data_IF_702598804337
#
_entry.id   IF_702598804337
#
_cell.length_a   1.000
_cell.length_b   1.000
_cell.length_c   1.000
_cell.angle_alpha   90.00
_cell.angle_beta   90.00
_cell.angle_gamma   90.00
#
_symmetry.space_group_name_H-M   'P 1'
#
loop_
_entity.id
_entity.type
_entity.pdbx_description
1 polymer ?
#
# COMPACT_ATOMS: atom_id res chain seq x y z
N UNK A 1 -26.28 24.16 8.87
CA UNK A 1 -25.96 23.65 7.77
C UNK A 1 -24.59 24.27 7.28
N UNK A 2 -24.20 25.13 7.40
CA UNK A 2 -22.83 25.87 6.70
C UNK A 2 -21.73 25.44 7.46
N UNK A 3 -22.07 25.48 9.10
CA UNK A 3 -20.71 25.18 9.99
C UNK A 3 -20.71 23.55 9.58
N UNK A 4 -21.57 22.66 9.83
CA UNK A 4 -21.24 21.59 9.93
C UNK A 4 -20.94 20.88 8.41
N UNK A 5 -21.05 21.34 7.02
CA UNK A 5 -20.53 21.51 5.76
C UNK A 5 -18.66 22.17 6.00
N UNK A 6 -18.72 22.82 6.43
CA UNK A 6 -17.50 23.59 6.74
C UNK A 6 -16.39 22.46 7.40
N UNK A 7 -16.75 22.27 8.93
CA UNK A 7 -16.23 20.61 9.61
C UNK A 7 -16.29 19.25 8.83
N UNK A 8 -17.45 18.97 7.92
CA UNK A 8 -17.24 17.98 7.66
C UNK A 8 -15.90 17.87 6.71
N UNK A 9 -15.87 19.51 5.47
CA UNK A 9 -14.51 19.30 4.71
C UNK A 9 -13.55 19.32 5.17
N UNK A 10 -13.09 19.64 6.56
CA UNK A 10 -11.85 19.72 7.29
C UNK A 10 -11.40 18.18 7.42
N UNK A 11 -12.33 17.67 8.13
CA UNK A 11 -12.48 16.18 8.39
C UNK A 11 -12.49 15.08 7.29
N UNK A 12 -12.60 15.29 6.26
CA UNK A 12 -12.46 14.75 5.04
C UNK A 12 -11.13 15.50 4.36
N UNK A 13 -10.76 16.25 4.51
CA UNK A 13 -9.19 16.17 4.21
C UNK A 13 -8.19 16.50 5.29
N UNK A 14 -8.80 15.74 6.37
CA UNK A 14 -7.61 15.23 6.87
C UNK A 14 -7.74 13.50 7.09
N UNK A 15 -8.58 13.29 6.77
CA UNK A 15 -9.41 11.63 7.00
C UNK A 15 -8.50 11.08 5.54
N UNK A 16 -8.69 11.85 3.93
CA UNK A 16 -8.23 11.83 2.85
C UNK A 16 -6.67 11.69 2.88
N UNK A 17 -5.91 12.31 3.43
CA UNK A 17 -4.34 12.06 3.55
C UNK A 17 -3.68 11.49 4.67
N UNK A 18 -4.50 11.31 5.95
CA UNK A 18 -4.49 9.66 6.81
C UNK A 18 -4.55 8.11 6.05
N UNK A 19 -5.85 8.25 5.56
CA UNK A 19 -6.50 7.25 4.39
C UNK A 19 -5.01 7.12 3.23
N UNK A 20 -4.62 7.87 3.06
CA UNK A 20 -3.47 7.38 1.45
C UNK A 20 -1.87 7.40 1.99
N UNK A 21 -1.70 7.69 2.93
CA UNK A 21 -0.66 7.56 4.07
C UNK A 21 -0.31 6.09 4.28
N UNK A 22 -1.22 6.02 5.32
CA UNK A 22 -1.22 4.92 6.59
C UNK A 22 -0.90 3.41 5.83
N UNK A 23 -1.41 3.21 4.58
CA UNK A 23 -1.13 1.98 4.08
C UNK A 23 0.21 1.39 3.48
N UNK A 24 0.98 3.16 2.89
CA UNK A 24 2.48 3.05 3.06
C UNK A 24 3.61 2.45 4.16
N UNK A 25 2.85 3.36 5.10
CA UNK A 25 3.72 2.96 6.38
C UNK A 25 3.79 1.97 6.87
N UNK A 26 2.59 0.93 7.07
CA UNK A 26 1.69 -0.53 7.18
C UNK A 26 2.90 -1.27 6.19
N UNK A 27 2.47 -1.00 4.83
CA UNK A 27 3.43 -2.03 3.95
C UNK A 27 4.97 -2.25 4.30
N UNK A 28 5.69 -1.02 4.29
CA UNK A 28 7.39 -0.83 4.22
C UNK A 28 7.61 -0.78 5.76
N UNK A 29 6.58 -0.58 6.80
CA UNK A 29 7.06 -0.61 8.35
C UNK A 29 6.45 -1.96 8.51
N UNK A 30 5.82 -2.62 8.79
CA UNK A 30 4.95 -3.87 8.95
C UNK A 30 5.15 -5.52 8.09
N UNK A 31 4.82 -5.02 7.33
CA UNK A 31 4.70 -6.01 6.41
C UNK A 31 6.10 -6.49 5.19
N UNK A 32 7.01 -5.38 5.05
CA UNK A 32 8.27 -5.85 4.09
C UNK A 32 9.57 -5.36 4.80
N UNK A 33 10.05 -6.71 4.98
CA UNK A 33 11.46 -6.31 6.00
C UNK A 33 12.65 -6.75 4.99
N UNK A 34 12.59 -6.92 3.85
CA UNK A 34 14.04 -6.99 2.46
C UNK A 34 14.33 -5.22 2.42
N UNK A 35 15.85 -5.34 2.34
CA UNK A 35 16.21 -4.24 1.60
C UNK A 35 16.43 -3.82 0.12
N UNK A 36 16.03 -5.02 -0.50
CA UNK A 36 16.61 -5.07 -1.92
C UNK A 36 16.01 -5.73 -2.54
N UNK A 37 15.26 -5.48 -4.04
CA UNK A 37 14.67 -6.39 -4.86
C UNK A 37 15.64 -6.78 -6.22
N UNK A 38 16.00 -7.74 -6.14
CA UNK A 38 16.26 -8.22 -8.32
C UNK A 38 15.35 -8.99 -8.67
N UNK A 39 15.79 -8.56 -9.69
CA UNK A 39 14.88 -8.79 -10.92
C UNK A 39 15.76 -9.68 -11.72
N UNK A 40 15.65 -11.19 -12.70
CA UNK A 40 16.06 -10.94 -13.69
C UNK A 40 15.07 -10.89 -15.12
N UNK A 41 16.16 -10.43 -16.20
CA UNK A 41 15.35 -11.05 -17.05
C UNK A 41 14.10 -12.01 -17.43
N UNK A 42 13.25 -12.12 -18.48
CA UNK A 42 12.35 -13.01 -18.41
C UNK A 42 12.80 -14.08 -19.26
N UNK A 43 13.53 -13.75 -20.61
CA UNK A 43 14.90 -14.68 -21.48
C UNK A 43 16.41 -14.44 -20.77
N UNK A 44 16.60 -14.81 -19.60
CA UNK A 44 17.85 -15.10 -19.43
C UNK A 44 18.21 -16.34 -19.93
N UNK A 45 19.71 -15.81 -20.24
CA UNK A 45 20.21 -17.37 -20.45
C UNK A 45 20.94 -18.26 -19.75
N UNK A 46 20.77 -19.63 -19.85
CA UNK A 46 21.35 -20.57 -18.89
C UNK A 46 22.51 -19.92 -18.24
N UNK A 47 23.66 -19.39 -18.63
CA UNK A 47 24.91 -19.28 -18.76
C UNK A 47 24.56 -17.57 -17.57
N UNK A 48 24.20 -16.77 -18.09
CA UNK A 48 23.89 -15.36 -17.57
C UNK A 48 22.83 -15.45 -16.01
N UNK A 49 22.38 -16.51 -15.72
CA UNK A 49 21.49 -17.31 -14.59
C UNK A 49 22.64 -17.72 -13.40
N UNK A 50 23.59 -18.89 -14.46
CA UNK A 50 24.76 -19.21 -13.61
C UNK A 50 25.38 -18.13 -12.95
N UNK A 51 26.48 -16.99 -13.64
CA UNK A 51 26.62 -16.27 -13.48
C UNK A 51 26.00 -15.11 -12.05
N UNK A 52 24.71 -15.11 -12.63
CA UNK A 52 24.07 -14.10 -11.28
C UNK A 52 24.30 -14.71 -9.81
N UNK A 53 23.66 -16.21 -9.78
CA UNK A 53 23.30 -16.66 -8.89
C UNK A 53 25.02 -16.99 -8.42
N UNK A 54 25.64 -17.02 -9.27
CA UNK A 54 27.50 -17.42 -8.57
C UNK A 54 27.89 -16.16 -7.67
N UNK A 55 27.38 -15.10 -8.12
CA UNK A 55 27.59 -13.40 -7.59
C UNK A 55 26.87 -13.75 -6.66
N UNK A 56 25.60 -13.88 -6.50
CA UNK A 56 24.59 -13.99 -5.29
C UNK A 56 25.30 -14.41 -4.43
N UNK A 57 25.80 -15.65 -4.09
CA UNK A 57 26.20 -16.54 -3.56
C UNK A 57 27.68 -16.21 -3.03
N UNK A 58 28.23 -14.91 -3.50
CA UNK A 58 29.23 -14.82 -2.98
C UNK A 58 29.29 -12.86 -2.63
N UNK A 59 28.29 -12.82 -2.55
CA UNK A 59 28.14 -11.08 -1.85
C UNK A 59 27.71 -11.33 -0.05
N UNK A 60 29.35 -11.40 0.20
CA UNK A 60 29.08 -10.85 1.84
C UNK A 60 28.40 -9.80 2.50
N UNK A 61 27.70 -8.65 1.82
CA UNK A 61 27.17 -7.70 2.06
C UNK A 61 25.37 -8.13 2.60
N UNK A 62 25.52 -9.50 1.91
CA UNK A 62 24.05 -9.75 2.30
C UNK A 62 23.92 -10.78 3.10
N UNK A 63 22.83 -10.62 4.29
CA UNK A 63 22.70 -11.40 5.38
C UNK A 63 21.45 -12.52 5.27
N UNK A 64 20.93 -12.08 3.81
CA UNK A 64 19.55 -12.84 3.98
C UNK A 64 19.11 -12.68 2.21
N UNK A 65 18.75 -13.92 1.90
CA UNK A 65 18.17 -14.20 0.64
C UNK A 65 16.87 -15.16 0.76
N UNK A 66 15.83 -14.66 -0.02
CA UNK A 66 14.67 -15.36 -0.62
C UNK A 66 14.75 -14.76 -2.09
N UNK A 67 14.82 -16.90 -2.50
CA UNK A 67 14.43 -16.72 -4.42
C UNK A 67 12.73 -16.64 -4.64
N UNK A 68 12.60 -15.89 -5.35
CA UNK A 68 11.19 -15.66 -5.76
C UNK A 68 10.62 -15.85 -7.24
N UNK A 69 9.62 -16.41 -7.41
CA UNK A 69 8.78 -16.49 -8.67
C UNK A 69 8.05 -14.92 -9.20
N UNK A 70 7.81 -13.99 -9.66
CA UNK A 70 7.21 -12.99 -9.82
C UNK A 70 6.53 -12.85 -11.25
N UNK A 71 5.63 -13.18 -11.37
CA UNK A 71 4.59 -12.91 -12.59
C UNK A 71 3.19 -12.22 -12.81
N UNK A 72 3.53 -10.97 -13.85
CA UNK A 72 2.12 -10.51 -14.02
C UNK A 72 1.49 -11.27 -14.66
N UNK A 73 -0.11 -11.33 -13.84
CA UNK A 73 -1.23 -12.20 -14.00
C UNK A 73 -2.62 -11.47 -13.99
N UNK A 74 -3.56 -12.33 -14.52
CA UNK A 74 -5.22 -11.25 -14.58
C UNK A 74 -6.08 -12.36 -13.37
N UNK A 75 -6.16 -11.99 -12.41
CA UNK A 75 -7.41 -12.40 -11.46
C UNK A 75 -8.94 -12.56 -12.30
N UNK A 76 -9.57 -13.62 -12.39
CA UNK A 76 -10.79 -13.50 -13.52
C UNK A 76 -11.85 -14.24 -12.17
N UNK A 77 -12.89 -13.44 -12.57
CA UNK A 77 -14.41 -14.66 -11.98
C UNK A 77 -15.24 -13.77 -13.11
N UNK A 78 -16.47 -14.44 -13.22
CA UNK A 78 -17.54 -14.44 -14.30
C UNK A 78 -17.42 -12.68 -14.40
N UNK A 79 -17.58 -11.96 -13.48
CA UNK A 79 -17.72 -10.62 -13.50
C UNK A 79 -16.55 -9.74 -13.73
N UNK A 80 -15.57 -9.92 -13.06
CA UNK A 80 -14.55 -9.05 -13.34
C UNK A 80 -12.88 -9.93 -13.39
N UNK A 81 -12.15 -9.21 -14.12
CA UNK A 81 -10.72 -9.07 -14.44
C UNK A 81 -10.16 -7.93 -13.89
N UNK A 82 -9.20 -8.45 -12.76
CA UNK A 82 -8.26 -7.53 -12.22
C UNK A 82 -6.53 -8.13 -12.21
N UNK A 83 -5.98 -7.11 -12.77
CA UNK A 83 -4.39 -7.52 -12.51
C UNK A 83 -3.93 -7.70 -11.53
N UNK A 84 -3.16 -8.67 -11.48
CA UNK A 84 -2.49 -9.30 -9.95
C UNK A 84 -1.06 -9.90 -10.31
N UNK A 85 -0.54 -10.00 -9.46
CA UNK A 85 1.22 -10.98 -9.47
C UNK A 85 0.94 -11.79 -8.94
N UNK A 86 1.33 -13.02 -9.64
CA UNK A 86 1.67 -14.20 -8.62
C UNK A 86 2.68 -14.04 -8.12
N UNK A 87 2.91 -14.02 -6.64
CA UNK A 87 3.93 -14.53 -5.94
C UNK A 87 4.35 -16.12 -5.98
N UNK A 88 5.48 -16.53 -6.13
CA UNK A 88 5.65 -18.36 -5.74
C UNK A 88 6.96 -18.05 -5.04
N UNK A 89 7.15 -18.53 -3.57
CA UNK A 89 8.72 -18.24 -2.59
C UNK A 89 7.93 -19.19 -1.11
N UNK A 90 9.09 -19.91 -0.97
CA UNK A 90 8.89 -20.90 -0.11
C UNK A 90 8.09 -20.62 1.37
N UNK A 91 7.40 -20.92 2.06
CA UNK A 91 6.58 -20.31 2.97
C UNK A 91 7.37 -20.71 4.23
N UNK A 92 8.59 -21.16 4.50
CA UNK A 92 9.09 -21.58 5.72
C UNK A 92 10.23 -20.00 5.73
N UNK A 93 10.85 -19.68 4.36
CA UNK A 93 11.99 -18.62 4.77
C UNK A 93 11.28 -16.95 4.25
N UNK A 94 10.61 -17.07 3.45
CA UNK A 94 9.43 -15.92 2.96
C UNK A 94 9.32 -14.92 4.21
N UNK A 95 8.33 -15.53 4.95
CA UNK A 95 7.84 -15.19 6.18
C UNK A 95 9.06 -14.28 6.83
N UNK A 96 10.32 -14.15 6.46
CA UNK A 96 11.48 -13.62 7.33
C UNK A 96 11.60 -12.22 6.32
N UNK A 97 11.12 -12.41 4.87
CA UNK A 97 10.89 -11.17 4.19
C UNK A 97 9.89 -10.02 3.74
N UNK A 98 8.85 -11.23 3.99
CA UNK A 98 7.35 -10.73 3.91
C UNK A 98 6.39 -11.19 5.00
N UNK A 99 5.71 -10.29 5.97
CA UNK A 99 4.72 -11.07 7.06
C UNK A 99 3.81 -10.80 6.11
N UNK A 100 3.25 -12.38 5.76
CA UNK A 100 1.59 -12.72 5.53
C UNK A 100 1.07 -13.24 6.42
N UNK A 101 0.29 -12.75 6.76
CA UNK A 101 -0.82 -12.33 7.88
C UNK A 101 -2.36 -12.50 7.62
N UNK A 102 -2.97 -13.30 8.07
CA UNK A 102 -4.90 -12.90 8.20
C UNK A 102 -5.02 -11.79 8.50
N UNK A 103 -5.60 -10.83 7.37
CA UNK A 103 -6.16 -9.29 7.24
C UNK A 103 -6.94 -9.16 8.29
N UNK A 104 -8.36 -10.12 9.09
CA UNK A 104 -8.89 -10.09 10.03
C UNK A 104 -8.37 -10.47 11.44
N UNK A 105 -8.04 -11.49 11.47
CA UNK A 105 -7.28 -11.97 12.85
C UNK A 105 -6.04 -11.37 13.22
N UNK A 106 -5.00 -11.42 12.33
CA UNK A 106 -3.61 -10.88 12.06
C UNK A 106 -2.45 -12.01 12.27
N UNK A 107 -3.19 -13.74 12.08
CA UNK A 107 -2.36 -15.21 12.36
C UNK A 107 -1.63 -15.40 10.98
N UNK A 108 -0.19 -15.30 11.51
CA UNK A 108 0.41 -15.80 10.15
C UNK A 108 -0.18 -16.91 9.43
N UNK A 109 -0.11 -16.51 8.35
CA UNK A 109 -0.89 -17.50 7.18
C UNK A 109 0.52 -18.16 6.54
N UNK A 110 0.27 -19.22 5.95
CA UNK A 110 1.03 -20.21 5.22
C UNK A 110 0.37 -20.32 3.81
N UNK A 111 1.40 -20.46 2.48
CA UNK A 111 0.28 -21.14 1.51
C UNK A 111 0.51 -22.52 1.20
N UNK A 112 -0.82 -22.96 1.14
CA UNK A 112 -0.54 -24.61 0.99
C UNK A 112 0.18 -24.81 -0.03
N UNK A 113 0.20 -26.65 0.32
CA UNK A 113 0.81 -27.25 -0.80
C UNK A 113 0.30 -27.80 -1.35
N UNK A 114 -1.22 -27.68 -1.75
CA UNK A 114 -2.09 -28.44 -2.79
C UNK A 114 -2.58 -27.83 -3.21
N UNK A 115 -1.63 -26.32 -4.11
CA UNK A 115 -2.35 -25.62 -5.03
C UNK A 115 -3.25 -24.51 -4.94
N UNK A 116 -3.90 -24.40 -3.31
CA UNK A 116 -4.57 -22.68 -2.46
C UNK A 116 -3.81 -22.20 -2.66
N UNK A 117 -4.17 -21.05 -2.79
CA UNK A 117 -3.49 -19.81 -2.49
C UNK A 117 -3.73 -18.37 -1.67
N UNK A 118 -3.38 -17.60 -1.22
CA UNK A 118 -2.97 -16.58 -0.64
C UNK A 118 -3.47 -15.68 -1.53
N UNK A 119 -4.72 -14.64 -1.10
CA UNK A 119 -5.14 -13.32 -1.81
C UNK A 119 -4.95 -12.35 -0.81
N UNK A 120 -4.45 -10.61 -1.36
CA UNK A 120 -4.50 -9.90 -0.79
C UNK A 120 -6.08 -9.28 -0.78
N UNK A 121 -6.69 -9.35 0.62
CA UNK A 121 -7.73 -8.19 1.27
C UNK A 121 -8.54 -7.74 0.05
N UNK A 122 -7.57 -6.24 -0.67
CA UNK A 122 -8.32 -5.65 -2.04
C UNK A 122 -8.52 -6.42 -3.05
N UNK A 123 -8.01 -7.68 -3.41
CA UNK A 123 -8.09 -8.58 -4.27
C UNK A 123 -9.24 -9.19 -4.20
N UNK A 124 -9.45 -9.74 -2.90
CA UNK A 124 -10.67 -9.99 -2.53
C UNK A 124 -11.88 -9.43 -2.59
N UNK A 125 -12.05 -8.85 -2.19
CA UNK A 125 -12.90 -7.32 -2.23
C UNK A 125 -13.63 -7.40 -3.80
N UNK A 126 -12.51 -6.59 -4.64
CA UNK A 126 -12.59 -6.33 -5.54
C UNK A 126 -13.09 -7.99 -6.87
N UNK A 127 -13.26 -8.66 -6.35
CA UNK A 127 -13.44 -10.17 -7.54
C UNK A 127 -14.92 -10.78 -6.51
N UNK A 128 -15.30 -10.01 -5.70
CA UNK A 128 -16.32 -10.68 -4.38
C UNK A 128 -16.09 -12.08 -4.09
N UNK A 129 -15.07 -12.40 -4.06
CA UNK A 129 -14.69 -13.75 -3.53
C UNK A 129 -14.36 -14.15 -2.05
N UNK A 130 -14.65 -15.35 -1.22
CA UNK A 130 -14.04 -15.28 -0.30
C UNK A 130 -13.09 -16.76 0.22
N UNK A 131 -12.61 -16.94 1.28
CA UNK A 131 -12.03 -18.44 1.15
C UNK A 131 -12.74 -19.20 0.96
N UNK A 132 -12.22 -20.34 0.44
CA UNK A 132 -13.07 -21.43 -0.70
C UNK A 132 -13.45 -21.00 -1.50
N UNK A 133 -13.42 -19.72 -2.09
CA UNK A 133 -14.49 -19.77 -3.40
C UNK A 133 -13.23 -19.94 -4.50
N UNK A 134 -13.42 -20.54 -5.59
CA UNK A 134 -12.45 -20.49 -7.04
C UNK A 134 -12.44 -19.08 -7.80
N UNK A 135 -11.27 -19.06 -8.38
CA UNK A 135 -11.39 -17.80 -9.35
C UNK A 135 -10.38 -18.39 -10.30
N UNK A 136 -10.25 -17.78 -11.72
CA UNK A 136 -8.99 -17.92 -12.91
C UNK A 136 -7.73 -17.49 -12.40
N UNK A 137 -6.62 -17.60 -12.58
CA UNK A 137 -5.85 -17.08 -12.96
C UNK A 137 -4.81 -16.69 -14.10
N UNK A 138 -5.22 -16.03 -14.83
CA UNK A 138 -4.82 -15.82 -16.40
C UNK A 138 -3.55 -15.70 -16.91
N UNK A 139 -2.73 -16.40 -17.38
CA UNK A 139 -1.39 -15.50 -17.75
C UNK A 139 -0.95 -16.18 -19.55
N UNK A 140 0.59 -17.08 -19.16
CA UNK A 140 0.30 -17.79 -20.50
C UNK A 140 -0.52 -18.95 -20.33
N UNK A 141 -1.28 -19.66 -19.34
CA UNK A 141 -1.79 -20.79 -19.07
C UNK A 141 -2.72 -19.95 -18.29
N UNK A 142 -4.25 -20.66 -18.31
CA UNK A 142 -5.70 -20.54 -17.20
C UNK A 142 -5.52 -21.46 -16.39
N UNK A 143 -5.26 -21.32 -15.06
CA UNK A 143 -5.57 -22.42 -13.88
C UNK A 143 -6.25 -21.81 -12.87
N UNK A 144 -7.47 -22.48 -12.83
CA UNK A 144 -8.48 -22.65 -11.45
C UNK A 144 -8.21 -22.65 -10.28
N UNK A 145 -7.78 -21.53 -9.75
CA UNK A 145 -7.34 -21.58 -8.33
C UNK A 145 -8.33 -21.81 -7.22
N UNK A 146 -8.16 -21.95 -5.86
CA UNK A 146 -9.20 -22.00 -4.47
C UNK A 146 -8.15 -20.86 -3.73
N UNK A 147 -9.11 -19.91 -3.24
CA UNK A 147 -8.31 -18.89 -2.14
C UNK A 147 -8.20 -20.06 -0.95
N UNK A 148 -7.10 -20.05 -0.21
CA UNK A 148 -6.77 -20.97 0.84
C UNK A 148 -6.56 -19.95 2.07
N UNK A 149 -6.92 -18.77 2.04
CA UNK A 149 -6.48 -17.36 3.05
C UNK A 149 -6.75 -15.90 2.19
N UNK A 150 -7.14 -14.93 3.19
CA UNK A 150 -7.17 -13.77 2.83
C UNK A 150 -6.27 -13.09 3.46
N UNK A 151 -5.08 -12.33 3.05
CA UNK A 151 -4.08 -11.36 3.90
C UNK A 151 -3.76 -10.10 3.76
N UNK A 152 -3.29 -9.93 4.86
CA UNK A 152 -2.67 -8.02 4.48
C UNK A 152 -1.71 -7.61 3.84
N UNK A 153 -2.22 -7.07 2.57
CA UNK A 153 -1.19 -6.17 1.97
C UNK A 153 -1.95 -5.15 1.16
N UNK A 154 -1.14 -3.54 0.65
CA UNK A 154 -1.67 -2.56 -0.22
C UNK A 154 -1.46 -2.54 -0.89
N UNK A 155 -0.24 -2.69 -1.53
CA UNK A 155 0.81 -2.34 -2.65
C UNK A 155 0.49 -3.43 -3.78
N UNK A 156 -0.28 -2.64 -4.99
CA UNK A 156 -1.05 -3.43 -6.13
C UNK A 156 -1.41 -4.62 -5.32
N UNK A 157 -1.85 -5.55 -6.54
CA UNK A 157 -2.61 -7.36 -6.05
C UNK A 157 -1.86 -8.40 -6.15
N UNK A 158 -1.83 -9.55 -5.18
CA UNK A 158 -0.70 -10.30 -4.93
C UNK A 158 -1.61 -11.76 -5.16
N UNK A 159 -1.19 -12.79 -5.64
CA UNK A 159 -1.21 -14.19 -5.06
C UNK A 159 -0.63 -14.62 -4.95
N UNK A 160 -0.45 -15.12 -3.56
CA UNK A 160 0.81 -15.82 -2.76
C UNK A 160 0.83 -17.66 -3.29
N UNK A 161 1.51 -18.53 -3.17
CA UNK A 161 1.63 -20.08 -3.66
C UNK A 161 2.25 -20.59 -3.46
N UNK A 162 2.94 -21.42 -2.71
CA UNK A 162 4.00 -22.04 -2.47
C UNK A 162 4.57 -23.08 -3.58
N UNK A 163 5.90 -23.21 -3.63
CA UNK A 163 6.35 -23.66 -4.93
C UNK A 163 5.69 -25.21 -5.05
N UNK A 164 5.95 -26.07 -3.66
CA UNK A 164 4.80 -27.14 -4.13
C UNK A 164 3.67 -27.02 -4.57
N UNK A 165 2.81 -26.02 -4.21
CA UNK A 165 1.41 -25.38 -4.91
C UNK A 165 1.65 -24.81 -6.32
N UNK A 166 2.70 -24.41 -6.48
CA UNK A 166 2.68 -24.31 -7.70
C UNK A 166 2.98 -25.33 -8.60
N UNK A 167 3.44 -26.54 -8.24
CA UNK A 167 3.82 -27.76 -8.86
C UNK A 167 2.32 -28.40 -9.13
N UNK A 168 1.89 -28.66 -7.98
CA UNK A 168 0.35 -28.88 -7.77
C UNK A 168 -0.17 -28.65 -9.42
N UNK A 169 0.11 -26.97 -9.74
CA UNK A 169 -1.28 -26.79 -10.69
C UNK A 169 -0.75 -27.03 -12.15
N UNK A 170 0.71 -25.82 -11.91
CA UNK A 170 1.48 -26.37 -13.50
C UNK A 170 1.66 -27.34 -14.01
N UNK A 171 2.48 -28.90 -13.21
CA UNK A 171 2.76 -29.56 -13.27
C UNK A 171 4.64 -29.50 -13.21
N UNK A 172 4.65 -28.12 -13.14
CA UNK A 172 6.54 -27.79 -13.42
C UNK A 172 6.89 -26.98 -12.09
N UNK A 173 8.30 -27.14 -12.50
CA UNK A 173 8.93 -26.16 -11.28
C UNK A 173 8.85 -24.81 -11.90
N UNK A 174 8.60 -23.78 -10.96
CA UNK A 174 8.75 -22.45 -11.04
C UNK A 174 10.28 -22.25 -11.39
N UNK A 175 10.59 -21.41 -12.42
CA UNK A 175 11.94 -20.54 -12.53
C UNK A 175 12.27 -19.29 -11.71
N UNK A 176 12.64 -19.40 -10.61
CA UNK A 176 12.78 -18.32 -9.68
C UNK A 176 13.75 -17.50 -10.91
N UNK A 177 12.75 -16.03 -10.63
CA UNK A 177 12.79 -15.09 -11.62
C UNK A 177 13.20 -13.41 -11.02
N UNK A 178 13.42 -13.48 -9.48
CA UNK A 178 13.51 -12.41 -8.42
C UNK A 178 14.28 -12.97 -7.02
N UNK A 179 15.10 -12.01 -6.35
CA UNK A 179 15.63 -12.30 -5.20
C UNK A 179 14.64 -10.85 -4.33
N UNK A 180 14.37 -11.28 -2.88
CA UNK A 180 13.97 -10.66 -2.25
C UNK A 180 15.87 -10.38 -1.27
N UNK A 181 16.12 -9.75 -0.77
CA UNK A 181 18.01 -9.30 -0.11
C UNK A 181 17.78 -8.50 1.06
N UNK A 182 17.83 -8.98 2.36
CA UNK A 182 18.49 -8.48 3.48
C UNK A 182 19.80 -8.05 3.41
N UNK A 183 20.48 -6.68 3.10
CA UNK A 183 21.84 -6.28 3.19
C UNK A 183 22.14 -5.80 4.72
N UNK A 184 23.53 -5.50 4.99
CA UNK A 184 24.28 -5.60 6.24
C UNK A 184 23.78 -4.00 6.72
N UNK A 185 24.07 -3.22 5.60
CA UNK A 185 23.42 -1.91 5.92
C UNK A 185 22.46 -1.14 4.35
N UNK A 186 21.74 -0.81 4.83
CA UNK A 186 20.58 -0.42 3.82
C UNK A 186 20.90 1.09 3.36
N UNK A 187 22.17 1.48 3.35
CA UNK A 187 22.55 3.22 3.08
C UNK A 187 22.07 3.14 1.37
N UNK A 188 22.32 4.42 1.24
CA UNK A 188 22.00 4.46 -0.04
C UNK A 188 23.20 4.03 -1.29
N UNK A 189 24.76 4.02 -0.15
CA UNK A 189 25.87 3.99 -0.89
C UNK A 189 25.90 2.44 -0.73
N UNK A 190 26.15 1.77 -0.14
CA UNK A 190 25.73 0.07 0.04
C UNK A 190 25.00 -0.46 -1.07
N UNK A 191 23.83 0.24 -0.96
CA UNK A 191 22.96 -0.36 -2.01
C UNK A 191 23.33 0.14 -3.57
N UNK A 192 23.91 1.11 -3.41
CA UNK A 192 24.24 1.71 -5.15
C UNK A 192 25.44 1.22 -5.40
N UNK A 193 26.75 0.55 -4.81
CA UNK A 193 27.38 -0.78 -5.34
C UNK A 193 26.93 -1.99 -5.46
N UNK A 194 26.26 -2.22 -4.44
CA UNK A 194 25.48 -3.99 -5.08
C UNK A 194 25.03 -3.41 -6.19
N UNK A 195 24.11 -2.47 -6.34
CA UNK A 195 22.99 -2.37 -7.84
C UNK A 195 23.95 -2.03 -8.88
N UNK A 196 25.12 -1.53 -8.96
CA UNK A 196 26.24 -1.39 -9.66
C UNK A 196 26.78 -2.61 -10.07
N UNK A 197 27.31 -3.50 -9.21
CA UNK A 197 28.07 -4.76 -9.76
C UNK A 197 27.01 -5.50 -10.12
N UNK A 198 25.78 -5.70 -9.37
CA UNK A 198 24.51 -6.38 -10.23
C UNK A 198 23.94 -6.42 -11.41
N UNK A 199 23.89 -4.67 -12.15
CA UNK A 199 23.15 -4.63 -13.12
C UNK A 199 24.41 -4.41 -14.26
N UNK A 200 26.08 -4.74 -13.93
CA UNK A 200 26.86 -4.84 -15.07
C UNK A 200 26.94 -6.41 -15.02
N UNK A 201 25.94 -7.17 -15.07
CA UNK A 201 25.46 -8.53 -15.16
C UNK A 201 24.35 -8.35 -16.53
N UNK A 202 24.45 -9.32 -17.54
CA UNK A 202 23.87 -9.20 -18.38
C UNK A 202 22.53 -9.93 -18.03
N UNK A 203 22.66 -10.70 -17.10
CA UNK A 203 21.35 -11.69 -16.62
C UNK A 203 19.94 -10.73 -15.71
N UNK A 204 20.25 -9.08 -15.26
CA UNK A 204 19.79 -8.79 -14.74
C UNK A 204 18.88 -7.25 -15.59
N UNK A 205 17.48 -7.62 -14.90
CA UNK A 205 16.52 -6.48 -15.55
C UNK A 205 16.32 -5.58 -14.36
N UNK A 206 16.40 -5.38 -13.26
CA UNK A 206 16.14 -4.29 -12.26
C UNK A 206 17.22 -4.72 -10.80
N UNK A 207 17.60 -4.09 -10.49
CA UNK A 207 17.87 -3.97 -8.68
C UNK A 207 16.61 -2.67 -8.10
N UNK A 208 16.04 -2.82 -7.11
CA UNK A 208 15.42 -1.78 -6.89
C UNK A 208 15.70 -1.94 -5.15
N UNK A 209 16.45 -0.51 -4.48
CA UNK A 209 16.10 -0.11 -3.00
C UNK A 209 14.58 -0.46 -2.41
N UNK A 210 14.51 -0.21 -1.38
CA UNK A 210 12.63 -0.70 -1.11
C UNK A 210 12.55 0.53 0.06
N UNK A 211 13.07 1.18 0.03
CA UNK A 211 13.61 2.80 0.82
C UNK A 211 13.67 3.80 -0.27
N UNK A 212 14.10 3.10 -1.60
CA UNK A 212 13.44 4.57 -2.40
C UNK A 212 12.48 4.33 -3.07
N UNK A 213 11.53 3.23 -2.75
CA UNK A 213 10.51 2.89 -3.80
C UNK A 213 9.43 3.93 -2.43
N UNK A 214 9.25 3.35 -1.30
CA UNK A 214 8.98 4.07 -0.34
C UNK A 214 8.93 5.78 -0.37
N UNK A 215 9.86 6.15 -0.41
CA UNK A 215 10.64 7.77 -0.63
C UNK A 215 10.14 8.53 -2.12
N UNK A 216 10.47 7.49 -2.94
CA UNK A 216 9.32 8.07 -4.67
C UNK A 216 7.80 8.45 -4.17
N UNK A 217 7.21 7.11 -3.52
CA UNK A 217 6.00 7.17 -3.10
C UNK A 217 5.04 8.56 -2.17
N UNK A 218 6.09 8.33 -1.42
CA UNK A 218 6.26 9.59 -0.06
C UNK A 218 6.04 11.03 -1.00
N UNK A 219 6.93 11.54 -1.64
CA UNK A 219 7.27 12.46 -2.59
C UNK A 219 5.82 12.68 -3.20
N UNK A 220 5.27 11.10 -3.73
CA UNK A 220 4.39 12.10 -4.89
C UNK A 220 3.13 12.09 -3.68
N UNK A 221 3.33 11.58 -2.65
CA UNK A 221 1.50 11.91 -1.88
C UNK A 221 2.05 13.55 -1.08
N UNK A 222 3.41 14.27 -1.34
CA UNK A 222 3.48 15.22 -0.99
C UNK A 222 2.40 16.25 -1.79
N UNK A 223 2.63 16.14 -2.85
CA UNK A 223 1.79 17.07 -4.16
C UNK A 223 0.19 16.97 -3.42
N UNK A 224 -0.12 15.92 -3.00
CA UNK A 224 -1.60 15.52 -2.74
C UNK A 224 -1.80 16.20 -1.47
N UNK A 225 -0.86 16.57 -0.33
CA UNK A 225 -1.03 17.49 0.91
C UNK A 225 -1.48 18.79 0.54
N UNK A 226 -0.58 19.46 -0.20
CA UNK A 226 -0.81 20.67 -1.17
C UNK A 226 -1.99 21.43 -1.48
N UNK A 227 -2.62 19.99 -1.98
CA UNK A 227 -4.26 20.26 -2.32
C UNK A 227 -5.23 20.24 -1.14
N UNK A 228 -4.67 19.16 -0.06
CA UNK A 228 -5.51 19.16 1.10
C UNK A 228 -5.67 20.10 1.94
N UNK A 229 -4.46 20.89 1.64
CA UNK A 229 -4.01 21.81 2.84
C UNK A 229 -4.70 23.08 2.11
N UNK A 230 -5.06 23.40 0.36
CA UNK A 230 -5.84 24.57 0.12
C UNK A 230 -7.11 24.12 0.37
N UNK A 231 -7.86 22.71 0.67
CA UNK A 231 -9.10 22.73 0.83
C UNK A 231 -9.71 23.09 1.83
N UNK A 232 -8.69 22.75 2.92
CA UNK A 232 -8.69 23.02 4.32
C UNK A 232 -8.98 24.82 4.42
N UNK A 233 -7.72 25.17 4.30
CA UNK A 233 -7.99 26.62 3.89
C UNK A 233 -9.04 27.35 3.63
N UNK A 234 -9.76 26.77 2.60
CA UNK A 234 -11.11 27.04 1.63
C UNK A 234 -12.18 27.26 2.84
N UNK A 235 -12.29 26.12 3.23
CA UNK A 235 -13.40 24.99 3.87
C UNK A 235 -13.45 26.48 5.26
N UNK A 236 -11.67 26.36 6.05
CA UNK A 236 -11.91 27.31 7.02
C UNK A 236 -12.30 28.74 6.64
N UNK A 237 -11.99 29.70 5.06
CA UNK A 237 -12.64 30.69 5.02
C UNK A 237 -13.66 30.73 5.26
N UNK A 238 -14.45 30.07 4.81
CA UNK A 238 -16.01 29.53 4.41
C UNK A 238 -16.63 29.78 5.73
N UNK A 239 -15.86 29.12 6.69
CA UNK A 239 -16.93 28.78 8.27
C UNK A 239 -16.33 30.47 8.38
N UNK A 240 -15.86 30.99 8.64
CA UNK A 240 -15.69 32.15 9.25
C UNK A 240 -16.57 33.26 8.27
N UNK A 241 -16.80 33.03 7.77
CA UNK A 241 -18.06 34.13 6.52
C UNK A 241 -19.16 33.59 6.94
N UNK A 242 -19.41 31.99 7.37
CA UNK A 242 -20.80 31.90 7.54
C UNK A 242 -21.30 32.24 9.63
N UNK A 243 -19.80 32.23 9.87
CA UNK A 243 -19.76 32.70 11.48
C UNK A 243 -19.79 34.32 11.18
N UNK A 244 -19.50 34.89 10.84
CA UNK A 244 -19.08 36.61 10.61
C UNK A 244 -21.05 36.90 10.43
N UNK A 245 -21.90 36.15 8.88
CA UNK A 245 -22.93 36.67 8.94
C UNK A 245 -23.56 36.04 9.95
N UNK A 246 -23.95 34.93 10.42
CA UNK A 246 -24.56 34.44 11.59
C UNK A 246 -24.80 35.47 12.73
N UNK A 247 -23.42 35.87 13.20
CA UNK A 247 -23.07 36.98 14.05
C UNK A 247 -23.92 38.34 13.60
N UNK A 248 -23.62 38.33 12.51
CA UNK A 248 -24.34 40.17 12.05
C UNK A 248 -26.02 40.20 11.98
N UNK A 249 -26.40 38.55 11.60
CA UNK A 249 -27.50 38.30 11.96
C UNK A 249 -28.39 38.48 13.15
N UNK A 250 -27.91 37.92 14.17
CA UNK A 250 -28.30 37.98 15.38
C UNK A 250 -27.99 38.92 16.20
N UNK A 251 -27.02 40.39 15.81
CA UNK A 251 -26.75 41.47 16.51
C UNK A 251 -27.93 42.42 15.58
N UNK A 252 -28.76 41.76 14.62
CA UNK A 252 -29.42 43.30 13.90
C UNK A 252 -30.81 42.29 14.66
N UNK A 253 -31.00 40.73 14.78
CA UNK A 253 -32.52 41.05 15.40
C UNK A 253 -32.37 41.42 16.92
N UNK A 254 -31.46 41.53 17.48
CA UNK A 254 -31.70 41.61 18.80
C UNK A 254 -31.01 43.53 19.25
N UNK A 255 -30.93 44.19 17.86
CA UNK A 255 -30.65 45.41 18.07
C UNK A 255 -31.76 46.46 18.51
N UNK A 256 -33.11 45.67 18.28
CA UNK A 256 -33.83 46.12 19.09
C UNK A 256 -34.70 45.96 20.37
N UNK A 257 -33.99 45.08 20.80
CA UNK A 257 -34.10 44.62 22.25
C UNK A 257 -33.04 45.67 22.71
N UNK A 258 -31.88 45.63 22.59
CA UNK A 258 -30.34 46.15 22.95
C UNK A 258 -31.21 47.76 23.36
N UNK A 259 -31.54 48.32 22.29
CA UNK A 259 -32.41 49.49 22.13
C UNK A 259 -33.82 49.67 23.39
N UNK A 260 -34.38 48.85 23.57
CA UNK A 260 -35.29 49.09 24.57
C UNK A 260 -34.66 48.76 26.02
N UNK A 261 -33.46 48.20 26.05
CA UNK A 261 -32.80 48.08 27.47
C UNK A 261 -32.13 49.46 27.69
N UNK A 262 -31.32 49.77 26.62
CA UNK A 262 -31.10 51.20 26.50
C UNK A 262 -32.09 52.57 27.04
N UNK A 263 -33.19 52.67 26.63
CA UNK A 263 -34.04 53.64 26.51
C UNK A 263 -34.71 53.07 27.99
N UNK A 264 -34.56 52.01 28.98
CA UNK A 264 -35.07 51.85 30.23
C UNK A 264 -34.30 51.92 31.22
N UNK A 265 -33.17 52.78 30.74
CA UNK A 265 -31.62 53.55 31.76
C UNK A 265 -30.58 52.33 31.69
N UNK A 266 -30.62 51.52 31.23
CA UNK A 266 -29.32 50.41 31.72
C UNK A 266 -27.48 50.89 30.63
N UNK A 267 -26.99 51.16 31.61
CA UNK A 267 -25.45 51.63 30.89
C UNK A 267 -24.85 50.38 30.27
N UNK A 268 -24.11 50.97 29.67
CA UNK A 268 -23.64 50.74 28.47
C UNK A 268 -22.84 49.02 29.14
N UNK A 269 -22.38 49.44 30.19
CA UNK A 269 -21.26 47.68 30.69
C UNK A 269 -22.12 46.71 30.99
N UNK A 270 -23.75 47.42 31.06
CA UNK A 270 -24.71 45.87 31.66
C UNK A 270 -25.47 45.50 30.84
N UNK A 271 -25.77 46.34 29.50
CA UNK A 271 -26.18 45.86 27.90
C UNK A 271 -24.91 44.90 27.21
N UNK A 272 -23.47 44.85 27.71
CA UNK A 272 -22.41 44.34 27.00
C UNK A 272 -22.48 42.96 27.87
N UNK A 273 -23.28 42.78 28.33
CA UNK A 273 -23.50 41.47 29.69
C UNK A 273 -24.03 40.60 29.11
N UNK A 274 -25.66 40.88 28.13
CA UNK A 274 -26.58 40.29 27.80
C UNK A 274 -26.35 40.09 26.21
#
# INVERSE_FOLDING_TARGET
AGIAGCTALIIAGFGLRTSLLSPMDRQYGDLYHYTAQLTLHANILPEERAEVEEHLASDDRVLAEEPCYLASMTAETAKYNIMAYLAVADPATFGDFVTVRDFQTGEILQAPEDGGVLIDEKLAELLGITVGDPFTLAGDTRQELTVAGIYEHYLAHFVYMSPAGYRAVYGEDCAFNAYLRGLADDSSETCGAVFSDLMDLGGVAAATRMLDTRDNYQHSMERIDFVVVIVILSAAALALVVLYNLSNINITERKRELATIKVLGFYDKEVYRY
#
